data_IF_294236646502
#
_entry.id   IF_294236646502
#
_cell.length_a   1.000
_cell.length_b   1.000
_cell.length_c   1.000
_cell.angle_alpha   90.00
_cell.angle_beta   90.00
_cell.angle_gamma   90.00
#
_symmetry.space_group_name_H-M   'P 1'
#
loop_
_entity.id
_entity.type
_entity.pdbx_description
1 polymer ?
#
# COMPACT_ATOMS: atom_id res chain seq x y z
N UNK A 1 -3.22 -2.26 9.12
CA UNK A 1 -3.32 -2.14 10.48
C UNK A 1 -4.95 -1.60 11.16
N UNK A 2 -5.41 -0.15 10.22
CA UNK A 2 -6.81 0.31 10.59
C UNK A 2 -7.57 -0.65 9.38
N UNK A 3 -6.92 -1.11 8.06
CA UNK A 3 -7.44 -2.49 7.30
C UNK A 3 -7.73 -3.52 8.47
N UNK A 4 -7.22 -3.72 9.23
CA UNK A 4 -7.30 -4.96 10.17
C UNK A 4 -8.28 -4.72 11.53
N UNK A 5 -8.71 -3.89 11.43
CA UNK A 5 -9.87 -3.43 12.63
C UNK A 5 -8.97 -2.71 13.85
N UNK A 6 -7.72 -2.42 13.49
CA UNK A 6 -6.72 -2.53 14.77
C UNK A 6 -6.88 -1.03 15.24
N UNK A 7 -7.51 -0.45 15.89
CA UNK A 7 -8.00 0.90 16.37
C UNK A 7 -6.78 2.10 16.76
N UNK A 8 -5.70 1.36 16.91
CA UNK A 8 -4.27 2.16 17.27
C UNK A 8 -3.04 1.51 16.76
N UNK A 9 -2.03 2.11 16.41
CA UNK A 9 -0.89 1.59 16.37
C UNK A 9 0.01 3.44 16.06
N UNK A 10 1.45 2.92 16.53
CA UNK A 10 2.48 4.06 16.89
C UNK A 10 3.92 3.43 16.50
N UNK A 11 4.42 4.51 15.57
CA UNK A 11 5.21 3.73 14.90
C UNK A 11 7.13 4.14 15.52
N UNK A 12 8.00 3.30 15.45
CA UNK A 12 9.25 3.96 15.92
C UNK A 12 9.85 4.66 17.29
N UNK A 13 9.12 4.80 18.16
CA UNK A 13 9.08 5.26 19.49
C UNK A 13 8.60 4.68 20.47
N UNK A 14 9.16 4.72 21.67
CA UNK A 14 8.32 3.91 22.77
C UNK A 14 7.43 4.75 23.41
N UNK A 15 5.99 4.62 24.20
CA UNK A 15 5.66 5.55 24.92
C UNK A 15 5.36 4.73 25.91
N UNK A 16 5.92 5.29 27.01
CA UNK A 16 5.87 4.86 28.53
C UNK A 16 5.82 6.22 29.80
N UNK A 17 5.09 5.96 30.62
CA UNK A 17 4.70 6.69 31.45
C UNK A 17 5.39 6.93 32.67
N UNK A 18 5.40 7.74 33.86
CA UNK A 18 4.38 9.06 34.56
C UNK A 18 5.42 9.66 35.01
N UNK A 19 5.42 11.42 35.13
CA UNK A 19 5.74 12.12 36.07
C UNK A 19 5.72 12.72 37.21
N UNK A 20 6.36 13.29 37.81
CA UNK A 20 6.64 14.04 39.20
C UNK A 20 7.67 14.89 39.15
N UNK A 21 7.50 16.53 38.85
CA UNK A 21 8.90 17.27 38.54
C UNK A 21 8.57 18.61 37.71
N UNK A 22 8.34 19.41 38.14
CA UNK A 22 8.35 20.79 37.93
C UNK A 22 9.16 20.85 36.49
N UNK A 23 8.50 21.81 35.54
CA UNK A 23 8.78 22.23 34.12
C UNK A 23 9.27 21.47 32.86
N UNK A 24 8.69 21.56 31.69
CA UNK A 24 8.46 20.79 30.52
C UNK A 24 7.74 19.81 30.37
N UNK A 25 6.37 20.01 30.19
CA UNK A 25 5.38 19.39 29.64
C UNK A 25 5.42 19.57 27.84
N UNK A 26 6.40 18.94 27.26
CA UNK A 26 6.01 18.77 25.78
C UNK A 26 4.79 17.33 25.49
N UNK A 27 3.62 17.91 24.93
CA UNK A 27 2.61 16.84 24.64
C UNK A 27 2.36 16.56 23.13
N UNK A 28 2.66 15.02 22.90
CA UNK A 28 2.85 15.02 21.43
C UNK A 28 1.81 14.92 20.59
N UNK A 29 0.56 14.44 21.24
CA UNK A 29 -0.62 15.16 20.51
C UNK A 29 -0.81 16.49 20.81
N UNK A 30 -1.65 17.64 19.85
CA UNK A 30 -1.95 18.53 20.52
C UNK A 30 -3.24 18.83 21.49
N UNK A 31 -3.64 19.68 22.16
CA UNK A 31 -4.54 19.04 22.90
C UNK A 31 -6.18 19.56 22.09
N UNK A 32 -6.80 18.57 21.64
CA UNK A 32 -7.58 18.60 20.71
C UNK A 32 -8.46 17.64 21.32
N UNK A 33 -9.77 17.94 22.13
CA UNK A 33 -10.91 17.27 22.16
C UNK A 33 -11.18 16.46 21.09
N UNK A 34 -11.02 16.65 19.85
CA UNK A 34 -11.14 15.52 18.83
C UNK A 34 -10.81 14.04 18.84
N UNK A 35 -9.39 13.61 19.76
CA UNK A 35 -9.79 12.09 20.06
C UNK A 35 -10.60 11.20 19.55
N UNK A 36 -11.87 11.60 20.09
CA UNK A 36 -12.82 11.01 20.48
C UNK A 36 -13.68 10.90 19.05
N UNK A 37 -13.16 12.36 17.90
CA UNK A 37 -13.82 12.69 16.70
C UNK A 37 -12.63 12.22 15.64
N UNK A 38 -11.76 11.46 15.89
CA UNK A 38 -10.76 10.77 15.15
C UNK A 38 -11.63 9.62 14.43
N UNK A 39 -12.61 9.12 12.99
CA UNK A 39 -12.96 8.19 12.59
C UNK A 39 -11.82 6.76 12.71
N UNK A 40 -12.05 6.06 13.36
CA UNK A 40 -11.23 4.39 13.68
C UNK A 40 -10.36 3.95 12.68
N UNK A 41 -10.19 4.53 11.49
CA UNK A 41 -9.14 4.40 9.84
C UNK A 41 -8.48 5.31 10.11
N UNK A 42 -8.00 5.93 10.60
CA UNK A 42 -6.79 7.25 10.47
C UNK A 42 -5.69 6.32 10.72
N UNK A 43 -4.59 5.92 10.38
CA UNK A 43 -3.19 5.55 10.90
C UNK A 43 -2.51 6.85 11.20
N UNK A 44 -2.42 7.04 12.24
CA UNK A 44 -0.94 8.40 12.88
C UNK A 44 0.28 7.75 12.82
N UNK A 45 1.09 8.54 12.08
CA UNK A 45 2.58 8.28 11.43
C UNK A 45 3.29 9.20 11.74
N UNK A 46 3.68 9.38 12.75
CA UNK A 46 4.65 10.00 13.68
C UNK A 46 6.40 9.94 12.77
N UNK A 47 6.29 11.49 12.12
CA UNK A 47 7.71 11.26 11.82
C UNK A 47 9.07 11.54 12.06
N UNK A 48 9.89 10.29 11.92
CA UNK A 48 11.17 10.58 12.83
C UNK A 48 11.55 11.94 12.91
N UNK A 49 11.60 12.21 14.23
CA UNK A 49 12.73 13.05 15.15
C UNK A 49 13.80 12.58 15.15
N UNK A 50 15.11 13.18 15.55
CA UNK A 50 16.48 13.16 15.36
C UNK A 50 16.50 11.62 16.55
N UNK A 51 17.40 10.92 16.56
CA UNK A 51 17.51 9.67 17.38
C UNK A 51 18.15 9.98 19.31
N UNK A 52 16.85 9.48 19.71
CA UNK A 52 16.86 9.92 21.02
C UNK A 52 18.71 9.58 21.51
N UNK A 53 18.66 10.30 22.72
CA UNK A 53 19.60 10.20 23.96
C UNK A 53 19.51 8.63 24.68
N UNK A 54 20.44 7.96 24.49
CA UNK A 54 20.62 7.23 25.47
C UNK A 54 20.61 7.67 26.77
N UNK A 55 19.66 6.90 27.66
CA UNK A 55 18.85 7.20 29.15
C UNK A 55 17.82 8.57 29.12
N UNK A 56 17.02 8.76 28.05
CA UNK A 56 16.13 9.31 27.81
C UNK A 56 14.67 8.56 27.73
N UNK A 57 13.98 8.69 29.32
CA UNK A 57 12.86 8.03 29.41
C UNK A 57 11.50 8.77 28.84
N UNK A 58 10.47 7.86 28.11
CA UNK A 58 9.35 8.95 27.91
C UNK A 58 7.89 8.55 28.00
N UNK A 59 6.37 8.78 27.81
CA UNK A 59 5.38 8.87 28.02
C UNK A 59 4.27 8.19 26.89
N UNK A 60 3.06 6.97 27.05
CA UNK A 60 1.94 7.72 26.11
C UNK A 60 1.15 8.31 26.86
N UNK A 61 0.16 8.77 26.52
CA UNK A 61 -0.96 9.23 26.53
C UNK A 61 -1.87 8.13 27.60
N UNK A 62 -2.35 9.46 28.76
CA UNK A 62 -2.97 8.96 29.90
C UNK A 62 -4.54 8.83 29.43
N UNK A 63 -4.94 9.29 28.11
CA UNK A 63 -6.53 8.72 27.56
C UNK A 63 -6.26 7.49 26.75
N UNK A 64 -4.88 7.12 26.24
CA UNK A 64 -4.55 5.62 25.79
C UNK A 64 -3.92 4.80 26.71
N UNK A 65 -3.64 4.80 27.94
CA UNK A 65 -2.69 3.94 28.89
C UNK A 65 -2.58 2.28 28.34
N UNK A 66 -3.52 2.24 27.56
CA UNK A 66 -3.70 0.58 27.04
C UNK A 66 -2.57 0.17 25.68
N UNK A 67 -2.69 1.42 25.23
CA UNK A 67 -1.54 1.00 24.05
C UNK A 67 -0.60 0.88 23.61
N UNK A 68 -0.29 -0.31 23.55
CA UNK A 68 1.23 -0.29 23.56
C UNK A 68 1.96 -0.67 22.14
N UNK A 69 3.14 0.35 22.12
CA UNK A 69 3.70 0.42 21.16
C UNK A 69 4.84 -0.67 21.05
N UNK A 70 4.77 -1.08 19.12
CA UNK A 70 5.65 -2.31 18.85
C UNK A 70 5.94 -1.78 17.24
N UNK A 71 7.12 -2.32 16.92
CA UNK A 71 7.60 -1.93 16.40
C UNK A 71 7.10 -2.61 14.48
N UNK A 72 6.50 -1.62 13.72
CA UNK A 72 5.26 -2.23 12.29
C UNK A 72 5.85 -3.80 11.73
N UNK A 73 7.07 -4.24 11.72
CA UNK A 73 7.00 -5.30 11.43
C UNK A 73 6.56 -6.70 12.37
N UNK A 74 6.54 -6.33 13.51
CA UNK A 74 5.78 -7.16 14.41
C UNK A 74 4.67 -6.89 14.69
N UNK A 75 4.00 -5.67 14.39
CA UNK A 75 2.23 -5.88 14.26
C UNK A 75 1.98 -6.42 13.35
N UNK A 76 2.52 -6.29 12.12
CA UNK A 76 2.31 -7.26 10.75
C UNK A 76 2.46 -8.69 11.10
N UNK A 77 3.45 -9.17 11.83
CA UNK A 77 3.40 -10.38 12.08
C UNK A 77 2.35 -11.08 13.22
N UNK A 78 1.29 -10.32 13.57
CA UNK A 78 0.60 -10.19 14.85
C UNK A 78 -0.26 -10.38 14.30
N UNK A 79 -0.87 -9.63 13.14
CA UNK A 79 -2.23 -9.42 12.05
C UNK A 79 -2.32 -10.55 11.15
N UNK A 80 -0.97 -11.19 10.99
CA UNK A 80 -0.87 -12.47 9.70
C UNK A 80 -1.14 -13.58 10.93
N UNK A 81 -0.41 -13.72 12.07
CA UNK A 81 -0.61 -15.11 12.83
C UNK A 81 -2.34 -14.58 12.96
N UNK A 82 -2.68 -13.37 13.39
CA UNK A 82 -4.19 -13.12 13.99
C UNK A 82 -5.23 -13.64 13.26
N UNK A 83 -4.73 -13.76 11.81
CA UNK A 83 -5.69 -13.88 10.82
C UNK A 83 -5.66 -15.38 9.85
N UNK A 84 -4.36 -15.78 10.52
CA UNK A 84 -3.95 -17.39 10.11
C UNK A 84 -4.89 -18.36 11.54
N UNK A 85 -5.25 -17.55 12.41
CA UNK A 85 -5.67 -18.63 13.58
C UNK A 85 -7.35 -17.48 13.72
N UNK A 86 -7.78 -16.90 12.70
CA UNK A 86 -9.30 -16.71 12.93
C UNK A 86 -9.54 -15.78 14.28
N UNK A 87 -8.72 -15.34 14.93
CA UNK A 87 -9.04 -14.43 15.97
C UNK A 87 -9.45 -13.15 16.30
N UNK A 88 -10.15 -12.51 16.74
CA UNK A 88 -11.35 -11.67 16.86
C UNK A 88 -10.57 -10.59 16.84
N UNK A 89 -9.55 -10.14 17.55
CA UNK A 89 -8.50 -9.01 17.34
C UNK A 89 -8.36 -8.15 16.12
N UNK A 90 -8.48 -9.48 14.86
CA UNK A 90 -8.60 -9.03 13.52
C UNK A 90 -10.03 -8.75 13.39
N UNK A 91 -10.81 -7.50 12.54
CA UNK A 91 -11.99 -7.71 11.98
C UNK A 91 -11.59 -8.55 10.44
N UNK A 92 -11.86 -9.52 10.38
CA UNK A 92 -11.20 -9.69 8.94
C UNK A 92 -12.33 -10.29 7.92
N UNK A 93 -13.67 -9.54 8.63
CA UNK A 93 -15.19 -9.14 7.37
C UNK A 93 -14.92 -7.72 6.85
N UNK A 94 -14.15 -7.01 7.91
CA UNK A 94 -13.87 -5.68 7.00
C UNK A 94 -13.16 -5.17 6.12
N UNK A 95 -11.90 -6.58 5.67
CA UNK A 95 -10.94 -6.91 4.83
C UNK A 95 -12.20 -7.24 4.16
N UNK A 96 -12.16 -7.18 2.64
CA UNK A 96 -13.27 -7.20 1.33
C UNK A 96 -12.71 -8.64 0.69
N UNK A 97 -12.99 -9.74 0.15
CA UNK A 97 -12.74 -10.34 -0.86
C UNK A 97 -14.06 -10.75 -1.25
N UNK A 98 -13.76 -10.98 -2.61
CA UNK A 98 -15.19 -11.65 -3.52
C UNK A 98 -14.88 -12.74 -3.62
N UNK A 99 -16.75 -12.87 -3.50
CA UNK A 99 -17.24 -14.11 -3.54
C UNK A 99 -16.71 -15.68 -4.32
N UNK A 100 -15.53 -15.19 -5.36
CA UNK A 100 -14.90 -16.42 -6.10
C UNK A 100 -13.63 -16.80 -5.88
N UNK A 101 -12.68 -15.54 -5.48
CA UNK A 101 -12.17 -15.67 -4.26
C UNK A 101 -11.88 -16.06 -2.86
N UNK A 102 -12.81 -16.90 -2.30
CA UNK A 102 -12.88 -16.62 -0.73
C UNK A 102 -12.05 -17.92 -0.43
N UNK A 103 -11.90 -19.27 -1.18
CA UNK A 103 -11.09 -20.29 -1.29
C UNK A 103 -9.29 -19.45 -0.77
N UNK A 104 -9.28 -18.54 -1.36
CA UNK A 104 -7.76 -17.91 -0.87
C UNK A 104 -8.10 -17.11 0.42
N UNK A 105 -8.99 -16.86 1.08
CA UNK A 105 -9.20 -15.10 1.25
C UNK A 105 -8.53 -15.30 2.36
N UNK A 106 -7.60 -16.14 3.21
CA UNK A 106 -6.96 -15.66 4.53
C UNK A 106 -5.66 -15.02 3.64
N UNK A 107 -4.93 -15.78 3.06
CA UNK A 107 -4.43 -15.05 2.48
C UNK A 107 -4.16 -14.24 1.59
N UNK A 108 -4.98 -13.50 1.08
CA UNK A 108 -5.39 -12.04 0.22
C UNK A 108 -5.67 -10.80 1.22
N UNK A 109 -6.15 -11.30 2.68
CA UNK A 109 -6.29 -10.29 3.63
C UNK A 109 -5.21 -10.15 4.33
N UNK A 110 -4.25 -11.11 4.26
CA UNK A 110 -3.03 -11.12 4.67
C UNK A 110 -2.00 -9.87 3.69
N UNK A 111 -2.39 -10.26 2.11
CA UNK A 111 -1.38 -9.61 1.48
C UNK A 111 -2.19 -8.32 1.35
N UNK A 112 -3.14 -7.99 1.49
CA UNK A 112 -3.56 -6.48 1.11
C UNK A 112 -3.14 -6.13 2.87
N UNK A 113 -3.06 -6.39 4.13
CA UNK A 113 -2.67 -5.60 5.09
C UNK A 113 -0.97 -5.50 5.12
N UNK A 114 -0.09 -6.46 4.68
CA UNK A 114 1.32 -6.61 4.35
C UNK A 114 1.27 -5.28 3.15
N UNK A 115 0.73 -5.17 1.81
CA UNK A 115 0.62 -3.91 0.86
C UNK A 115 0.62 -2.76 1.61
N UNK A 116 -0.65 -2.96 2.75
CA UNK A 116 -0.90 -1.46 3.03
C UNK A 116 0.20 -0.71 4.06
N UNK A 117 1.04 -1.81 4.39
CA UNK A 117 2.33 -1.46 5.68
C UNK A 117 3.47 -1.26 5.06
N UNK A 118 3.97 -2.21 3.85
CA UNK A 118 5.15 -1.50 2.88
C UNK A 118 5.18 -0.55 2.33
N UNK A 119 3.57 0.30 1.89
CA UNK A 119 3.55 1.32 1.55
C UNK A 119 3.95 2.33 2.71
N UNK A 120 3.99 2.43 4.31
CA UNK A 120 4.53 3.19 4.88
C UNK A 120 5.72 3.05 5.72
N UNK A 121 5.95 1.82 5.26
CA UNK A 121 7.64 2.24 5.67
C UNK A 121 8.77 2.07 4.52
N UNK A 122 10.05 2.73 5.00
CA UNK A 122 11.03 2.47 4.17
C UNK A 122 11.42 1.43 3.34
N UNK A 123 11.84 1.17 1.91
CA UNK A 123 12.12 0.25 1.23
C UNK A 123 13.10 -0.76 2.09
N UNK A 124 12.55 -2.12 2.47
CA UNK A 124 13.41 -3.29 3.11
C UNK A 124 13.34 -4.51 2.15
N UNK A 125 14.47 -5.09 1.18
CA UNK A 125 14.94 -6.39 0.85
C UNK A 125 14.33 -7.26 1.33
N UNK A 126 13.37 -8.41 0.84
CA UNK A 126 12.66 -9.22 1.09
C UNK A 126 13.80 -10.06 1.67
N UNK A 127 13.57 -10.63 2.71
CA UNK A 127 14.56 -11.55 4.06
C UNK A 127 15.90 -10.96 4.56
N UNK A 128 15.42 -9.78 5.03
CA UNK A 128 16.40 -8.90 5.35
C UNK A 128 16.40 -9.51 7.07
N UNK A 129 17.91 -10.03 7.88
CA UNK A 129 17.72 -10.51 8.62
C UNK A 129 17.14 -10.00 10.33
N UNK A 130 17.05 -8.57 9.90
CA UNK A 130 16.77 -7.76 10.87
C UNK A 130 15.21 -7.64 10.80
N UNK A 131 14.80 -7.89 10.07
CA UNK A 131 12.97 -8.06 9.79
C UNK A 131 12.81 -9.16 10.42
N UNK A 132 13.24 -10.87 9.92
CA UNK A 132 13.46 -11.61 10.66
C UNK A 132 13.84 -12.29 11.91
N UNK A 133 14.64 -11.33 12.19
CA UNK A 133 14.59 -11.58 14.03
C UNK A 133 13.78 -10.80 15.03
N UNK A 134 13.27 -9.77 14.41
CA UNK A 134 11.99 -9.03 15.08
C UNK A 134 10.47 -10.03 15.13
N UNK A 135 10.59 -10.68 13.96
CA UNK A 135 9.01 -11.45 13.78
C UNK A 135 9.11 -12.96 13.98
N UNK A 136 10.21 -13.52 14.19
CA UNK A 136 10.52 -14.85 14.96
C UNK A 136 9.91 -14.57 16.04
N UNK A 137 8.96 -16.09 16.59
CA UNK A 137 8.25 -16.80 17.31
C UNK A 137 6.99 -15.66 17.43
N UNK A 138 6.70 -14.70 16.96
CA UNK A 138 5.54 -14.08 16.67
C UNK A 138 5.22 -14.71 15.26
N UNK A 139 4.88 -14.86 14.49
CA UNK A 139 4.51 -15.89 13.61
C UNK A 139 5.27 -16.78 12.84
N UNK A 140 4.87 -17.87 12.28
CA UNK A 140 5.56 -18.66 11.12
C UNK A 140 6.57 -17.93 10.19
N UNK A 141 7.76 -18.00 10.20
CA UNK A 141 8.57 -17.42 9.16
C UNK A 141 8.49 -17.51 7.43
N UNK A 142 8.40 -19.23 7.49
CA UNK A 142 7.63 -19.52 6.43
C UNK A 142 6.41 -18.63 5.59
N UNK A 143 5.72 -18.71 6.43
CA UNK A 143 4.43 -17.95 5.46
C UNK A 143 4.90 -16.54 5.86
N UNK A 144 5.66 -15.78 7.36
CA UNK A 144 5.31 -14.43 6.79
C UNK A 144 6.59 -14.60 5.20
N UNK A 145 7.58 -14.51 5.02
CA UNK A 145 8.56 -14.82 4.10
C UNK A 145 7.45 -14.95 2.99
N UNK A 146 6.84 -16.19 2.55
CA UNK A 146 6.01 -16.17 1.66
C UNK A 146 5.17 -14.89 0.82
N UNK A 147 4.34 -14.25 2.47
CA UNK A 147 3.45 -13.26 2.30
C UNK A 147 4.49 -11.95 1.49
N UNK A 148 5.48 -11.88 1.97
CA UNK A 148 6.42 -11.08 1.80
C UNK A 148 7.09 -10.45 0.48
N UNK A 149 6.94 -11.73 0.16
CA UNK A 149 7.44 -11.86 -1.28
C UNK A 149 5.66 -11.47 -2.67
N UNK A 150 4.93 -11.99 -1.86
CA UNK A 150 3.46 -11.89 -2.90
C UNK A 150 2.97 -10.03 -2.02
N UNK A 151 3.55 -9.65 -1.30
CA UNK A 151 3.02 -7.98 -0.79
C UNK A 151 3.64 -7.47 -2.14
N UNK A 152 2.94 -6.22 -2.32
CA UNK A 152 3.38 -4.89 -3.17
C UNK A 152 3.05 -3.59 -2.15
N UNK A 153 3.98 -2.86 -2.39
CA UNK A 153 4.36 -1.67 -1.97
C UNK A 153 3.67 -0.91 -2.57
N UNK A 154 3.07 -0.85 -4.05
CA UNK A 154 2.32 0.00 -4.94
C UNK A 154 1.03 -0.31 -5.44
N UNK A 155 0.18 -1.65 -4.60
CA UNK A 155 -0.97 -1.63 -3.97
C UNK A 155 -1.69 -0.54 -2.95
N UNK A 156 -1.62 0.70 -3.52
CA UNK A 156 -2.49 2.01 -2.71
C UNK A 156 -3.91 1.68 -1.85
N UNK A 157 -4.71 0.77 -2.59
CA UNK A 157 -6.10 0.01 -2.11
C UNK A 157 -6.12 -1.22 -2.27
N UNK A 158 -6.54 -2.33 -1.11
CA UNK A 158 -7.18 -3.53 -1.35
C UNK A 158 -7.64 -4.04 -2.24
N UNK A 159 -8.52 -3.11 -3.75
CA UNK A 159 -8.76 -3.52 -4.80
C UNK A 159 -7.83 -3.77 -5.58
N UNK A 160 -6.75 -2.78 -5.82
CA UNK A 160 -5.20 -3.17 -6.64
C UNK A 160 -4.71 -4.54 -6.32
N UNK A 161 -4.48 -4.80 -5.12
CA UNK A 161 -4.26 -5.89 -4.30
C UNK A 161 -5.03 -6.65 -5.14
N UNK A 162 -6.40 -6.75 -5.37
CA UNK A 162 -7.11 -8.09 -5.72
C UNK A 162 -7.08 -8.16 -7.09
N UNK A 163 -6.68 -6.99 -8.21
CA UNK A 163 -6.93 -6.93 -9.31
C UNK A 163 -5.19 -7.60 -9.55
N UNK A 164 -3.96 -7.07 -8.72
CA UNK A 164 -2.38 -7.97 -8.81
C UNK A 164 -3.18 -9.35 -8.96
N UNK A 165 -3.50 -9.58 -7.41
CA UNK A 165 -3.77 -11.25 -7.79
C UNK A 165 -4.29 -11.85 -8.30
N UNK A 166 -5.46 -11.38 -8.71
CA UNK A 166 -6.62 -12.49 -10.10
C UNK A 166 -5.51 -12.23 -11.17
N UNK A 167 -4.82 -11.25 -11.66
CA UNK A 167 -4.18 -11.60 -12.89
C UNK A 167 -2.57 -11.83 -12.89
N UNK A 168 -2.14 -11.94 -12.06
CA UNK A 168 -0.40 -12.58 -12.02
C UNK A 168 -0.37 -13.89 -12.36
N UNK A 169 -1.14 -15.01 -12.47
CA UNK A 169 -1.28 -16.39 -12.87
C UNK A 169 -1.03 -15.86 -14.61
N UNK A 170 -2.08 -15.23 -15.44
CA UNK A 170 -2.11 -14.84 -16.22
C UNK A 170 -0.96 -13.75 -16.87
N UNK A 171 -0.99 -12.94 -16.43
CA UNK A 171 0.21 -12.17 -16.85
C UNK A 171 1.46 -12.94 -16.93
N UNK A 172 1.74 -14.11 -15.98
CA UNK A 172 2.59 -15.11 -16.34
C UNK A 172 2.52 -15.92 -17.32
N UNK A 173 1.64 -16.42 -17.45
CA UNK A 173 1.45 -17.09 -18.80
C UNK A 173 1.45 -16.42 -20.04
N UNK A 174 1.26 -14.97 -20.27
CA UNK A 174 0.92 -14.23 -21.27
C UNK A 174 2.64 -13.64 -21.73
N UNK A 175 3.72 -14.47 -20.82
CA UNK A 175 4.74 -13.59 -21.38
C UNK A 175 4.87 -11.82 -20.24
N UNK A 176 3.94 -11.66 -19.84
CA UNK A 176 4.24 -10.20 -19.20
C UNK A 176 4.00 -10.22 -18.04
N UNK A 177 4.72 -9.25 -17.49
CA UNK A 177 5.41 -8.54 -15.99
C UNK A 177 3.64 -7.45 -15.58
N UNK A 178 3.43 -7.59 -14.45
CA UNK A 178 2.94 -6.90 -14.10
C UNK A 178 3.74 -5.46 -12.73
N UNK A 179 3.60 -4.43 -13.37
CA UNK A 179 4.32 -3.13 -12.59
C UNK A 179 3.25 -2.45 -11.97
N UNK A 180 3.31 -2.17 -10.89
CA UNK A 180 2.45 -0.86 -9.97
C UNK A 180 2.93 0.31 -10.30
N UNK A 181 1.66 1.19 -9.92
CA UNK A 181 2.59 2.24 -9.87
C UNK A 181 3.16 3.14 -10.48
N UNK A 182 3.13 2.97 -11.89
CA UNK A 182 3.66 3.69 -13.54
C UNK A 182 3.03 4.96 -14.01
N UNK A 183 4.47 5.78 -13.54
CA UNK A 183 4.37 6.75 -14.48
C UNK A 183 4.05 6.66 -15.93
N UNK A 184 2.72 7.24 -16.50
CA UNK A 184 2.84 7.56 -17.83
C UNK A 184 3.06 8.81 -18.18
N UNK A 185 4.04 9.04 -19.01
CA UNK A 185 4.81 9.89 -20.05
C UNK A 185 4.40 9.80 -20.97
N UNK A 186 3.73 11.61 -22.38
CA UNK A 186 3.44 11.25 -23.19
C UNK A 186 4.41 12.45 -23.49
N UNK A 187 4.95 12.51 -24.76
CA UNK A 187 6.02 13.91 -25.03
C UNK A 187 6.66 14.51 -24.04
N UNK A 188 6.73 13.98 -23.55
CA UNK A 188 7.80 14.23 -21.86
C UNK A 188 7.06 15.40 -21.41
N UNK A 189 5.66 14.99 -21.45
CA UNK A 189 4.66 15.34 -20.47
C UNK A 189 4.40 14.33 -19.63
N UNK A 190 4.09 14.54 -18.33
CA UNK A 190 3.61 13.57 -17.34
C UNK A 190 1.79 13.79 -17.58
N UNK A 191 1.08 12.63 -17.63
CA UNK A 191 -0.24 12.52 -17.95
C UNK A 191 -0.82 12.42 -17.13
N UNK A 192 -0.50 10.68 -16.14
CA UNK A 192 -0.76 10.19 -14.79
C UNK A 192 -0.38 9.09 -14.47
N UNK A 193 -0.05 8.62 -13.39
CA UNK A 193 0.38 7.59 -12.85
C UNK A 193 -0.64 6.45 -13.10
N UNK A 194 -0.91 5.53 -13.74
CA UNK A 194 -1.76 3.84 -13.82
C UNK A 194 -1.33 3.12 -12.69
N UNK A 195 -2.12 2.62 -11.86
CA UNK A 195 -1.88 1.75 -10.68
C UNK A 195 -1.26 0.46 -11.06
N UNK A 196 -2.18 -0.02 -12.22
CA UNK A 196 -0.70 -0.91 -13.21
C UNK A 196 -0.22 -0.70 -14.43
N UNK A 197 0.63 -1.30 -14.58
CA UNK A 197 0.92 -1.57 -16.57
C UNK A 197 1.69 -3.11 -16.46
N UNK A 198 0.62 -4.04 -17.39
CA UNK A 198 0.84 -5.25 -18.22
C UNK A 198 1.76 -4.92 -18.84
N UNK A 199 3.14 -5.58 -19.24
CA UNK A 199 4.16 -5.16 -20.35
C UNK A 199 4.83 -6.78 -20.72
N UNK A 200 5.31 -6.75 -21.98
CA UNK A 200 5.46 -7.89 -22.66
C UNK A 200 6.38 -8.06 -21.58
N UNK A 201 7.28 -8.94 -21.59
CA UNK A 201 8.40 -9.60 -20.50
C UNK A 201 9.89 -9.01 -21.24
N UNK A 202 10.14 -8.78 -22.38
CA UNK A 202 10.95 -8.47 -23.31
C UNK A 202 10.81 -6.70 -23.79
N UNK A 203 10.08 -6.54 -23.34
CA UNK A 203 9.63 -4.48 -23.49
C UNK A 203 9.92 -4.21 -22.04
N UNK A 204 10.42 -5.19 -20.97
CA UNK A 204 10.11 -4.08 -19.58
C UNK A 204 11.31 -3.64 -19.56
N UNK A 205 12.76 -3.49 -20.21
CA UNK A 205 13.67 -2.47 -20.08
C UNK A 205 13.32 -1.24 -20.51
N UNK A 206 11.70 -0.82 -21.47
CA UNK A 206 11.53 0.48 -21.70
C UNK A 206 10.47 1.43 -20.45
N UNK A 207 10.91 0.38 -19.27
CA UNK A 207 10.46 1.01 -18.10
C UNK A 207 11.83 1.97 -17.42
N UNK A 208 11.97 3.12 -17.28
CA UNK A 208 12.73 4.25 -16.95
C UNK A 208 12.41 4.32 -15.46
N UNK A 209 13.25 3.65 -14.48
CA UNK A 209 13.48 4.43 -12.83
C UNK A 209 13.52 5.73 -12.74
N UNK A 210 11.80 6.21 -12.42
CA UNK A 210 12.30 7.63 -12.26
C UNK A 210 11.79 8.10 -10.57
N UNK A 211 13.06 8.91 -10.20
CA UNK A 211 12.55 10.03 -8.69
C UNK A 211 11.48 10.62 -8.94
N UNK A 212 10.11 10.31 -7.91
CA UNK A 212 9.34 10.66 -7.61
C UNK A 212 9.64 12.48 -8.17
N UNK A 213 8.80 13.42 -8.16
CA UNK A 213 8.85 14.81 -7.64
C UNK A 213 8.11 15.26 -6.68
N UNK A 214 7.69 14.15 -5.84
CA UNK A 214 6.80 14.12 -4.60
C UNK A 214 7.09 12.64 -3.96
N UNK A 215 7.46 12.86 -2.46
CA UNK A 215 7.86 11.95 -1.66
C UNK A 215 8.76 11.31 -1.79
N UNK A 216 9.87 11.89 -2.93
CA UNK A 216 11.00 10.67 -2.91
C UNK A 216 11.45 9.27 -3.16
N UNK A 217 9.90 8.29 -3.52
CA UNK A 217 10.26 7.30 -3.95
C UNK A 217 10.85 7.13 -5.24
N UNK A 218 11.54 6.42 -5.68
CA UNK A 218 11.45 5.76 -7.02
C UNK A 218 10.48 5.03 -7.70
N UNK A 219 9.70 5.75 -8.34
CA UNK A 219 8.55 4.76 -9.10
C UNK A 219 9.19 4.39 -10.98
N UNK A 220 8.47 3.30 -11.11
CA UNK A 220 8.70 3.24 -12.66
C UNK A 220 7.55 4.29 -13.43
N UNK A 221 8.28 4.35 -14.66
CA UNK A 221 7.81 5.54 -16.00
C UNK A 221 8.01 5.04 -17.06
N UNK A 222 7.21 4.88 -17.95
CA UNK A 222 6.66 4.34 -19.33
C UNK A 222 6.36 5.93 -19.94
N UNK A 223 7.92 5.77 -20.89
CA UNK A 223 7.85 7.65 -22.15
C UNK A 223 7.09 6.63 -23.94
N UNK A 224 6.03 7.14 -24.06
CA UNK A 224 5.23 7.54 -24.66
C UNK A 224 5.32 8.48 -25.66
N UNK A 225 5.17 7.81 -27.21
CA UNK A 225 5.47 9.00 -27.81
C UNK A 225 4.01 9.02 -29.07
N UNK A 226 3.41 10.44 -29.14
CA UNK A 226 2.73 10.49 -30.13
C UNK A 226 2.74 10.16 -31.69
N UNK A 227 3.80 10.22 -32.03
CA UNK A 227 4.56 10.23 -33.52
C UNK A 227 4.71 8.33 -34.03
N UNK A 228 3.77 8.10 -35.44
CA UNK A 228 3.93 6.99 -36.08
C UNK A 228 4.97 6.18 -36.16
N UNK A 229 6.28 6.98 -35.81
CA UNK A 229 7.58 6.12 -35.94
C UNK A 229 7.98 5.57 -34.77
N UNK A 230 6.93 5.86 -33.67
CA UNK A 230 7.66 5.02 -32.11
C UNK A 230 7.22 3.66 -32.31
N UNK A 231 7.71 3.06 -32.09
CA UNK A 231 7.60 1.23 -31.39
C UNK A 231 6.94 1.71 -30.34
N UNK A 232 5.41 1.68 -30.13
CA UNK A 232 4.64 1.57 -29.17
C UNK A 232 4.98 0.24 -28.11
N UNK A 233 4.99 0.12 -27.05
CA UNK A 233 5.34 -0.70 -26.31
C UNK A 233 4.26 -1.86 -26.06
N UNK A 234 4.07 -2.88 -26.49
CA UNK A 234 3.22 -4.47 -25.91
C UNK A 234 3.17 -4.56 -24.65
N UNK A 235 2.16 -3.28 -24.35
CA UNK A 235 1.73 -3.03 -23.05
C UNK A 235 0.08 -2.50 -22.61
N UNK A 236 -0.54 -2.74 -21.62
CA UNK A 236 -1.68 -2.08 -21.65
C UNK A 236 -1.94 -1.54 -19.91
N UNK A 237 -1.95 -0.49 -20.05
CA UNK A 237 -2.40 0.40 -18.59
C UNK A 237 -3.88 -0.45 -17.49
N UNK A 238 -3.37 -0.53 -16.25
CA UNK A 238 -4.91 -0.39 -15.48
C UNK A 238 -5.09 0.70 -14.36
N UNK A 239 -5.91 1.27 -14.88
CA UNK A 239 -6.92 2.18 -13.36
C UNK A 239 -7.52 1.84 -12.95
N UNK A 240 -7.49 1.52 -11.28
CA UNK A 240 -8.69 1.09 -10.72
C UNK A 240 -9.42 2.56 -10.59
N UNK A 241 -10.79 2.27 -10.80
CA UNK A 241 -11.95 3.58 -10.74
C UNK A 241 -12.73 3.37 -9.65
N UNK A 242 -12.26 3.96 -8.29
CA UNK A 242 -13.32 4.02 -7.12
C UNK A 242 -14.25 4.89 -7.34
N UNK A 243 -15.36 4.90 -5.90
CA UNK A 243 -16.68 5.13 -6.30
C UNK A 243 -15.85 6.72 -6.22
N UNK A 244 -15.72 7.57 -6.83
CA UNK A 244 -16.18 8.91 -6.47
C UNK A 244 -16.23 9.93 -7.58
N UNK A 245 -17.80 8.97 -8.06
CA UNK A 245 -18.04 10.42 -9.42
C UNK A 245 -19.21 10.85 -9.18
N UNK A 246 -19.01 12.22 -8.74
CA UNK A 246 -19.92 13.71 -9.03
C UNK A 246 -19.54 14.84 -9.39
N UNK A 247 -18.12 14.79 -9.06
CA UNK A 247 -16.93 15.71 -9.42
C UNK A 247 -17.28 16.10 -10.92
N UNK A 248 -16.91 17.72 -11.37
CA UNK A 248 -16.89 17.76 -12.55
C UNK A 248 -15.62 18.01 -13.23
N UNK A 249 -14.64 18.78 -12.07
CA UNK A 249 -12.95 18.48 -12.37
C UNK A 249 -12.21 17.32 -12.48
N UNK A 250 -13.21 16.47 -11.91
CA UNK A 250 -12.60 14.87 -12.19
C UNK A 250 -12.80 14.10 -13.51
N UNK A 251 -13.81 14.46 -14.25
CA UNK A 251 -14.54 13.97 -15.24
C UNK A 251 -13.71 14.57 -16.44
N UNK A 252 -12.86 16.09 -16.29
CA UNK A 252 -12.23 17.17 -16.96
C UNK A 252 -11.06 16.62 -17.05
N UNK A 253 -10.35 16.39 -15.83
CA UNK A 253 -9.26 15.74 -15.67
C UNK A 253 -9.36 14.12 -16.54
N UNK A 254 -10.07 13.33 -16.07
CA UNK A 254 -9.99 12.21 -16.82
C UNK A 254 -10.13 11.75 -17.89
N UNK A 255 -11.05 13.03 -18.68
CA UNK A 255 -11.44 13.04 -20.20
C UNK A 255 -9.78 13.31 -20.88
N UNK A 256 -9.13 14.44 -20.27
CA UNK A 256 -7.72 14.62 -20.46
C UNK A 256 -6.74 13.81 -20.86
N UNK A 257 -6.94 12.71 -19.57
CA UNK A 257 -5.59 11.58 -19.57
C UNK A 257 -6.09 10.50 -20.58
N UNK A 258 -7.46 10.05 -20.86
CA UNK A 258 -7.85 9.61 -21.87
C UNK A 258 -7.45 9.87 -23.30
N UNK A 259 -7.55 11.15 -23.59
CA UNK A 259 -7.17 11.84 -24.67
C UNK A 259 -5.88 11.80 -25.15
N UNK A 260 -4.95 11.86 -24.21
CA UNK A 260 -3.73 12.10 -23.71
C UNK A 260 -2.86 10.81 -24.75
N UNK A 261 -3.11 9.33 -23.61
CA UNK A 261 -3.02 7.99 -23.82
C UNK A 261 -3.51 7.20 -25.37
N UNK A 262 -4.59 7.79 -25.46
CA UNK A 262 -5.15 7.34 -27.00
C UNK A 262 -4.07 8.08 -28.08
N UNK A 263 -3.53 9.45 -27.99
CA UNK A 263 -2.97 10.02 -28.91
C UNK A 263 -1.53 9.45 -29.02
N UNK A 264 -1.20 8.39 -28.08
CA UNK A 264 0.28 7.98 -27.51
C UNK A 264 0.02 6.63 -28.28
N UNK A 265 -1.26 6.09 -28.83
CA UNK A 265 -1.61 4.79 -29.27
C UNK A 265 -1.51 3.83 -27.80
N UNK A 266 -1.96 4.31 -26.97
CA UNK A 266 -1.34 3.40 -25.14
C UNK A 266 -2.78 2.91 -24.89
N UNK A 267 -2.93 1.19 -25.24
CA UNK A 267 -4.13 1.36 -24.31
C UNK A 267 -4.85 1.27 -22.97
N UNK A 268 -5.78 1.68 -22.61
CA UNK A 268 -5.69 1.79 -21.01
C UNK A 268 -7.42 0.85 -20.53
N UNK A 269 -7.39 0.17 -19.67
CA UNK A 269 -8.54 0.04 -18.90
C UNK A 269 -8.68 0.35 -17.62
N UNK A 270 -10.16 1.10 -17.85
CA UNK A 270 -10.36 1.03 -16.60
C UNK A 270 -11.27 0.15 -15.74
N UNK A 271 -10.56 0.03 -14.47
CA UNK A 271 -11.04 -1.16 -14.04
C UNK A 271 -11.89 -1.31 -12.60
N UNK A 272 -13.35 -0.96 -12.46
CA UNK A 272 -14.13 -0.52 -11.11
C UNK A 272 -14.12 -1.50 -10.81
N UNK A 273 -14.52 -1.88 -8.90
CA UNK A 273 -15.09 -2.56 -8.27
C UNK A 273 -15.77 -3.81 -8.91
N UNK A 274 -16.93 -3.45 -9.47
CA UNK A 274 -17.87 -4.63 -9.70
C UNK A 274 -17.24 -5.39 -11.18
N UNK A 275 -16.71 -4.55 -11.80
CA UNK A 275 -15.56 -6.09 -12.59
C UNK A 275 -14.65 -6.81 -11.74
N UNK A 276 -14.38 -6.57 -10.56
CA UNK A 276 -13.69 -7.41 -9.95
C UNK A 276 -14.40 -8.06 -8.73
N UNK A 277 -15.70 -7.59 -8.92
CA UNK A 277 -16.37 -8.50 -8.16
C UNK A 277 -17.38 -9.63 -8.81
N UNK A 278 -17.48 -9.51 -9.93
CA UNK A 278 -18.37 -9.89 -11.56
C UNK A 278 -17.78 -11.05 -12.30
N UNK A 279 -16.30 -11.44 -11.61
CA UNK A 279 -15.66 -12.35 -12.36
C UNK A 279 -16.27 -13.69 -11.91
N UNK A 280 -16.79 -14.35 -13.28
CA UNK A 280 -17.52 -15.92 -12.81
C UNK A 280 -15.92 -16.53 -12.78
N UNK A 281 -16.26 -17.67 -12.57
CA UNK A 281 -15.00 -18.41 -11.89
C UNK A 281 -15.01 -19.86 -13.34
#
# INVERSE_FOLDING_TARGET
>A
MALAGLRYFADQQPTVLRGSGAASTLRFLPDVPALHALPSTKLIYLRERAPMKPGTTVTPDPYCAHIEAMHPWVALAHVVRALERGQPIVDAQSIHVPPHLRHAATFIRQVQVCDAVLRLLPPVPVGDERVLSLVKGVCELEVFMTLWRWADRGCESPWESLMRLSLLKDVARWGCVYVTQVELWVDSTFVTTADAVIIAQEDVQLLRATRTRVGGAVRSALVLTSSESGVAPRAVGLMYDGRHHLDREQRDLDSRISSALHTADFPVLRVTRQMIEDVDP
#
